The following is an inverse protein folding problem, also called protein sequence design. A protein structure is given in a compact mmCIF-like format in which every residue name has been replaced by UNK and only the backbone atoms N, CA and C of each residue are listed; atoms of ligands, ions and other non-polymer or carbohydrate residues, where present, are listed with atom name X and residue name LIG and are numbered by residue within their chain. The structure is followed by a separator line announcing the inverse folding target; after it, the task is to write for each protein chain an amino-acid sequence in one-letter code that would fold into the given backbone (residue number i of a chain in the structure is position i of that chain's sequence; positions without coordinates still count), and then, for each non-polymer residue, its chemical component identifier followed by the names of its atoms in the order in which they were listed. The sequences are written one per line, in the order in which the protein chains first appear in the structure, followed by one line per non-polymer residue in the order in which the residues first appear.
data_IF_084122524820
#
_entry.id   IF_084122524820
#
_cell.length_a   1.000
_cell.length_b   1.000
_cell.length_c   1.000
_cell.angle_alpha   90.00
_cell.angle_beta   90.00
_cell.angle_gamma   90.00
#
_symmetry.space_group_name_H-M   'P 1'
#
loop_
_entity.id
_entity.type
_entity.pdbx_description
1 polymer ?
#
# COMPACT_ATOMS: atom_id res chain seq x y z
N UNK A 1 -8.23 -2.59 -2.60
CA UNK A 1 -7.37 -2.25 -3.24
C UNK A 1 -6.55 -1.41 -2.99
N UNK A 2 -6.32 -1.22 -4.71
CA UNK A 2 -4.71 -0.31 -5.12
C UNK A 2 -5.56 0.50 -5.80
N UNK A 3 -4.89 1.90 -5.96
CA UNK A 3 -5.59 2.66 -7.23
C UNK A 3 -4.65 3.12 -8.40
N UNK A 4 -5.05 2.69 -9.59
CA UNK A 4 -3.74 3.11 -10.86
C UNK A 4 -3.53 3.98 -11.24
N UNK A 5 -2.24 4.05 -10.45
CA UNK A 5 -1.41 5.52 -10.58
C UNK A 5 -1.20 6.13 -12.00
N UNK A 6 -0.58 5.78 -12.88
CA UNK A 6 -0.29 6.21 -14.12
C UNK A 6 -1.76 6.59 -14.87
N UNK A 7 -2.75 6.23 -14.50
CA UNK A 7 -3.87 6.61 -15.22
C UNK A 7 -4.17 7.64 -14.81
N UNK A 8 -3.98 8.29 -13.60
CA UNK A 8 -4.48 9.59 -12.76
C UNK A 8 -3.72 10.94 -13.11
N UNK A 9 -3.96 11.92 -13.19
CA UNK A 9 -3.17 13.43 -13.18
C UNK A 9 -2.14 13.54 -11.60
N UNK A 10 -0.95 13.46 -11.53
CA UNK A 10 -0.41 12.86 -10.09
C UNK A 10 -0.57 14.18 -9.25
N UNK A 11 -0.46 15.36 -9.89
CA UNK A 11 -0.62 17.12 -9.31
C UNK A 11 -1.79 16.99 -8.50
N UNK A 12 -3.14 16.30 -9.45
CA UNK A 12 -4.26 16.35 -8.78
C UNK A 12 -4.12 15.45 -7.77
N UNK A 13 -3.81 14.20 -7.86
CA UNK A 13 -3.88 13.24 -6.71
C UNK A 13 -3.19 13.31 -5.91
N UNK A 14 -1.94 14.23 -5.47
CA UNK A 14 -1.18 14.81 -4.72
C UNK A 14 -2.04 15.36 -3.50
N UNK A 15 -3.04 16.52 -4.36
CA UNK A 15 -3.64 17.21 -3.79
C UNK A 15 -5.18 16.39 -2.88
N UNK A 16 -5.59 15.56 -3.43
CA UNK A 16 -6.74 14.87 -3.16
C UNK A 16 -5.81 13.89 -1.66
N UNK A 17 -5.22 13.60 -2.37
CA UNK A 17 -4.67 12.88 -0.91
C UNK A 17 -4.23 13.26 0.34
N UNK A 18 -3.42 14.42 0.17
CA UNK A 18 -3.14 15.47 0.83
C UNK A 18 -4.56 15.88 1.95
N UNK A 19 -5.61 16.15 0.81
CA UNK A 19 -6.57 16.74 1.64
C UNK A 19 -7.50 15.43 2.59
N UNK A 20 -7.53 14.13 1.75
CA UNK A 20 -7.83 13.18 3.06
C UNK A 20 -7.17 12.84 3.77
N UNK A 21 -5.46 12.54 3.88
CA UNK A 21 -5.27 12.80 5.20
C UNK A 21 -5.35 13.70 6.02
N UNK A 22 -5.58 15.28 5.37
CA UNK A 22 -5.59 15.72 6.66
C UNK A 22 -7.56 15.69 7.09
N UNK A 23 -8.44 15.56 6.37
CA UNK A 23 -10.26 15.23 6.92
C UNK A 23 -10.11 14.03 7.93
N UNK A 24 -8.73 12.61 7.56
CA UNK A 24 -9.03 11.51 8.51
C UNK A 24 -8.12 11.88 9.74
N UNK A 25 -7.56 13.07 9.93
CA UNK A 25 -6.34 13.11 10.97
C UNK A 25 -5.23 11.76 10.85
N UNK A 26 -4.63 11.66 9.88
CA UNK A 26 -3.61 11.42 9.10
C UNK A 26 -3.72 9.86 9.15
N UNK A 27 -5.14 9.01 9.49
CA UNK A 27 -5.28 7.72 9.42
C UNK A 27 -5.21 7.12 7.80
N UNK A 28 -5.13 8.43 6.76
CA UNK A 28 -5.34 7.91 5.53
C UNK A 28 -4.33 7.01 5.00
N UNK A 29 -4.26 6.12 4.17
CA UNK A 29 -2.71 5.48 3.35
C UNK A 29 -3.24 5.25 1.71
N UNK A 30 -2.45 5.58 0.94
CA UNK A 30 -2.35 5.26 -0.57
C UNK A 30 -2.50 4.40 -1.08
N UNK A 31 -2.92 3.52 -1.25
CA UNK A 31 -2.59 1.94 -1.91
C UNK A 31 -2.20 2.39 -3.97
N UNK A 32 -1.29 1.75 -4.00
CA UNK A 32 -1.04 1.85 -5.49
C UNK A 32 -0.60 0.87 -6.28
N UNK A 33 -1.10 0.91 -7.16
CA UNK A 33 -0.38 0.08 -8.51
C UNK A 33 -0.36 0.34 -9.76
N UNK A 34 0.55 -0.47 -11.38
CA UNK A 34 0.58 0.59 -12.01
C UNK A 34 -0.31 -0.26 -13.20
N UNK A 35 -1.20 -1.01 -12.72
CA UNK A 35 -2.47 -1.72 -13.99
C UNK A 35 -1.92 -2.49 -14.55
N UNK A 36 -3.08 -3.67 -14.85
CA UNK A 36 -2.08 -5.02 -15.86
C UNK A 36 -3.41 -5.21 -17.01
N UNK A 37 -4.55 -4.47 -16.86
CA UNK A 37 -5.10 -4.52 -18.08
C UNK A 37 -4.87 -2.93 -19.23
N UNK A 38 -4.89 -3.34 -20.39
CA UNK A 38 -4.11 -2.57 -21.46
C UNK A 38 -5.19 -1.82 -21.78
N UNK A 39 -6.70 -2.62 -21.95
CA UNK A 39 -7.89 -1.84 -22.91
C UNK A 39 -7.87 -0.48 -21.95
N UNK A 40 -8.10 -0.51 -20.66
CA UNK A 40 -8.38 0.53 -19.80
C UNK A 40 -7.69 1.45 -19.75
N UNK A 41 -6.19 1.12 -20.22
CA UNK A 41 -5.39 2.65 -20.70
C UNK A 41 -5.74 2.82 -21.85
N UNK A 42 -6.17 2.15 -22.82
CA UNK A 42 -6.09 2.77 -24.16
C UNK A 42 -7.41 3.17 -24.02
N UNK A 43 -8.11 2.86 -23.12
CA UNK A 43 -9.79 3.87 -22.96
C UNK A 43 -9.84 4.91 -22.25
N UNK A 44 -9.01 5.46 -21.45
CA UNK A 44 -8.19 6.74 -20.87
C UNK A 44 -7.27 6.98 -21.82
N UNK A 45 -6.71 7.09 -23.15
CA UNK A 45 -5.61 7.46 -23.79
C UNK A 45 -4.35 7.85 -23.02
N UNK A 46 -4.30 6.62 -22.28
CA UNK A 46 -2.92 6.67 -21.29
C UNK A 46 -1.98 5.69 -22.10
N UNK A 47 -0.62 6.14 -22.61
CA UNK A 47 0.33 5.11 -23.02
C UNK A 47 0.22 4.22 -22.20
N UNK A 48 0.44 2.74 -22.63
CA UNK A 48 0.79 1.52 -21.76
C UNK A 48 1.87 1.18 -21.45
N UNK A 49 2.82 1.46 -22.45
CA UNK A 49 4.76 0.38 -21.88
C UNK A 49 5.47 1.10 -21.34
N UNK A 50 4.89 3.09 -20.56
CA UNK A 50 5.88 3.18 -19.71
C UNK A 50 5.00 3.28 -18.85
N UNK A 51 4.06 2.58 -18.15
CA UNK A 51 3.34 2.74 -16.87
C UNK A 51 4.20 2.71 -15.75
N UNK A 52 5.35 1.54 -15.78
CA UNK A 52 5.74 1.49 -14.36
C UNK A 52 6.49 3.27 -14.21
N UNK A 53 7.58 3.09 -15.11
CA UNK A 53 8.51 4.37 -15.01
C UNK A 53 7.47 5.95 -14.81
N UNK A 54 6.50 5.71 -15.64
CA UNK A 54 5.44 6.75 -14.75
C UNK A 54 5.32 6.48 -13.39
N UNK A 55 4.63 5.43 -13.11
CA UNK A 55 4.25 5.49 -11.34
C UNK A 55 5.43 5.76 -10.79
N UNK A 56 6.44 5.67 -10.86
CA UNK A 56 7.83 5.65 -10.44
C UNK A 56 8.03 7.08 -9.73
N UNK A 57 7.88 7.97 -11.09
CA UNK A 57 7.83 9.57 -11.27
C UNK A 57 7.16 10.63 -11.03
N UNK A 58 5.94 9.73 -10.96
CA UNK A 58 4.33 10.46 -10.05
C UNK A 58 4.95 10.22 -8.33
N UNK A 59 4.69 9.23 -7.94
CA UNK A 59 5.78 8.93 -6.59
C UNK A 59 6.75 10.08 -6.14
N UNK A 60 7.44 10.38 -6.80
CA UNK A 60 8.87 11.51 -6.82
C UNK A 60 7.59 13.15 -6.79
N UNK A 61 7.00 13.23 -7.53
CA UNK A 61 6.46 14.42 -7.71
C UNK A 61 5.33 14.83 -6.79
N UNK A 62 4.25 13.75 -6.53
CA UNK A 62 3.47 13.52 -5.14
C UNK A 62 4.66 13.88 -4.17
N UNK A 63 5.44 13.19 -3.51
CA UNK A 63 5.92 13.38 -2.64
C UNK A 63 6.71 15.29 -2.35
N UNK A 64 7.30 15.45 -3.76
CA UNK A 64 7.41 17.37 -4.06
C UNK A 64 6.50 17.70 -3.98
N UNK A 65 5.22 17.34 -3.88
CA UNK A 65 3.89 18.34 -3.95
C UNK A 65 3.95 18.56 -2.05
N UNK A 66 3.89 17.41 -1.45
CA UNK A 66 3.71 16.96 -0.23
C UNK A 66 4.46 17.68 0.95
N UNK A 67 5.91 17.69 0.45
CA UNK A 67 6.92 18.16 1.35
C UNK A 67 7.30 19.58 1.38
N UNK A 68 7.26 20.12 0.03
CA UNK A 68 7.86 21.38 -0.52
C UNK A 68 7.05 22.91 -0.20
N UNK A 69 7.06 23.84 0.01
CA UNK A 69 6.31 25.15 0.07
C UNK A 69 5.79 25.38 -1.10
N UNK A 70 6.88 25.22 -1.70
CA UNK A 70 7.43 25.43 -3.57
C UNK A 70 7.58 24.60 -4.13
N UNK A 71 6.69 23.53 -4.84
CA UNK A 71 7.05 22.47 -5.13
C UNK A 71 7.69 22.38 -6.55
N UNK A 72 8.93 21.62 -6.75
CA UNK A 72 9.60 21.84 -7.80
C UNK A 72 9.72 20.21 -8.19
N UNK A 73 9.50 19.81 -9.45
CA UNK A 73 9.89 18.59 -10.21
C UNK A 73 10.00 18.37 -11.46
N UNK A 74 11.00 17.74 -12.24
CA UNK A 74 11.22 17.91 -13.29
C UNK A 74 11.44 16.70 -13.99
N UNK A 75 10.55 15.99 -14.51
CA UNK A 75 10.15 14.64 -15.35
C UNK A 75 10.07 14.87 -17.14
N UNK A 76 9.77 13.51 -16.90
CA UNK A 76 9.82 13.07 -18.64
C UNK A 76 8.31 12.79 -18.62
N UNK A 77 7.54 12.45 -17.38
CA UNK A 77 6.16 12.66 -17.36
C UNK A 77 5.68 13.66 -16.82
N UNK A 78 6.28 14.46 -15.92
CA UNK A 78 5.26 15.52 -15.47
C UNK A 78 6.68 16.63 -14.68
N UNK A 79 6.36 17.90 -15.33
CA UNK A 79 7.03 18.79 -15.17
C UNK A 79 6.02 20.34 -14.32
N UNK A 80 6.60 20.32 -13.59
CA UNK A 80 6.14 21.55 -12.56
C UNK A 80 7.48 22.12 -11.91
N UNK A 81 7.43 23.88 -11.40
CA UNK A 81 8.26 24.78 -10.92
C UNK A 81 7.40 25.43 -9.64
N UNK A 82 7.38 26.05 -8.79
CA UNK A 82 6.91 26.78 -8.35
C UNK A 82 5.56 26.74 -7.64
N UNK A 83 4.61 25.27 -7.78
CA UNK A 83 3.87 25.11 -7.60
C UNK A 83 3.28 24.61 -5.94
N UNK A 84 2.58 25.30 -5.87
CA UNK A 84 2.28 25.35 -4.01
C UNK A 84 0.69 24.26 -3.92
N UNK A 85 0.92 23.09 -3.31
CA UNK A 85 0.19 22.46 -2.68
C UNK A 85 -0.49 22.24 -1.60
N UNK A 86 -1.86 22.98 -1.36
CA UNK A 86 -2.34 22.91 -0.03
C UNK A 86 -3.61 22.33 0.82
N UNK A 87 -3.79 21.32 2.06
CA UNK A 87 -3.33 21.52 2.54
C UNK A 87 -1.83 20.36 2.13
N UNK A 88 -1.38 20.63 2.93
CA UNK A 88 0.12 19.23 3.15
C UNK A 88 -0.25 18.53 4.12
N UNK A 89 -0.14 17.04 4.18
CA UNK A 89 -0.22 15.90 4.98
C UNK A 89 0.66 16.47 5.94
N UNK A 90 0.67 16.35 7.70
CA UNK A 90 1.46 16.55 8.46
C UNK A 90 2.87 15.15 8.42
N UNK A 91 3.95 15.96 8.93
CA UNK A 91 5.41 15.82 8.34
C UNK A 91 5.64 15.46 6.72
N UNK A 92 4.56 16.01 5.97
CA UNK A 92 5.26 16.21 4.94
C UNK A 92 5.17 14.86 4.00
N UNK A 93 4.26 13.84 3.96
CA UNK A 93 4.09 12.62 3.56
C UNK A 93 2.75 11.88 3.46
N UNK A 94 2.38 11.42 2.55
CA UNK A 94 1.56 10.46 2.96
C UNK A 94 2.02 9.07 2.69
N UNK A 95 1.82 8.08 3.50
CA UNK A 95 1.57 6.89 3.33
C UNK A 95 1.68 6.10 2.14
N UNK A 96 2.50 5.25 1.44
CA UNK A 96 2.14 4.42 -0.03
C UNK A 96 2.24 3.31 0.71
N UNK A 97 1.79 2.45 0.16
CA UNK A 97 1.41 0.88 -0.08
C UNK A 97 1.43 0.67 -1.27
N UNK A 98 2.37 0.00 -1.87
CA UNK A 98 2.91 -0.90 -3.30
C UNK A 98 1.96 -2.03 -3.63
N UNK A 99 1.18 -2.42 -4.39
CA UNK A 99 0.70 -3.51 -4.84
C UNK A 99 1.12 -3.78 -5.71
N UNK A 100 1.08 -5.39 -5.75
CA UNK A 100 1.66 -5.96 -6.84
C UNK A 100 2.69 -7.25 -6.52
N UNK A 101 2.80 -8.05 -7.49
CA UNK A 101 3.45 -9.80 -7.18
C UNK A 101 4.77 -9.45 -7.92
N UNK A 102 5.40 -8.77 -8.27
CA UNK A 102 6.92 -8.56 -9.23
C UNK A 102 7.90 -7.93 -8.67
N UNK A 103 8.86 -8.46 -8.89
CA UNK A 103 10.10 -7.96 -8.62
C UNK A 103 10.68 -6.39 -8.85
N UNK A 104 9.58 -5.94 -9.97
CA UNK A 104 9.72 -4.47 -10.13
C UNK A 104 8.35 -3.70 -9.17
N UNK A 105 7.29 -4.13 -8.58
CA UNK A 105 6.60 -3.65 -7.76
C UNK A 105 7.08 -3.67 -6.68
N UNK A 106 8.07 -4.88 -6.27
CA UNK A 106 8.40 -4.70 -4.60
C UNK A 106 9.77 -3.88 -4.45
N UNK A 107 10.49 -3.68 -5.68
CA UNK A 107 11.39 -2.62 -5.74
C UNK A 107 11.35 -1.36 -5.67
N UNK A 108 10.12 -0.99 -6.12
CA UNK A 108 8.80 0.50 -5.86
C UNK A 108 8.42 0.35 -4.58
N UNK A 109 8.26 -0.91 -4.02
CA UNK A 109 8.33 -0.66 -2.39
C UNK A 109 9.11 -0.11 -1.90
N UNK A 110 10.33 -0.89 -1.67
CA UNK A 110 11.46 -0.52 -1.37
C UNK A 110 11.67 0.92 -1.69
N UNK A 111 11.74 1.20 -2.75
CA UNK A 111 12.23 3.06 -2.73
C UNK A 111 11.27 4.21 -2.25
N UNK A 112 9.95 3.72 -2.32
CA UNK A 112 8.98 4.63 -2.14
C UNK A 112 7.90 4.02 -0.92
N UNK A 113 7.80 3.39 -0.72
CA UNK A 113 6.41 2.38 0.04
C UNK A 113 6.53 2.23 1.63
N UNK A 114 5.53 2.65 1.86
CA UNK A 114 5.32 2.39 3.69
C UNK A 114 5.04 1.00 3.64
N UNK A 115 4.89 0.28 3.08
CA UNK A 115 3.86 -0.83 2.69
C UNK A 115 3.82 -1.34 1.43
N UNK A 116 4.21 -2.69 1.89
CA UNK A 116 3.89 -3.60 0.19
C UNK A 116 3.37 -4.47 0.20
N UNK A 117 1.98 -4.82 -0.80
CA UNK A 117 1.16 -5.58 -0.50
C UNK A 117 0.97 -7.02 -2.09
N UNK A 118 1.81 -7.82 -1.82
CA UNK A 118 1.51 -9.01 -2.65
C UNK A 118 0.29 -9.44 -2.75
N UNK A 119 -0.65 -9.57 -3.76
CA UNK A 119 -2.25 -10.17 -3.07
C UNK A 119 -2.40 -11.42 -3.18
N UNK A 120 -1.16 -12.37 -4.06
CA UNK A 120 -0.77 -13.61 -3.90
C UNK A 120 0.93 -13.75 -4.22
N UNK A 121 1.34 -15.23 -3.73
CA UNK A 121 2.10 -15.94 -4.31
C UNK A 121 2.31 -17.22 -2.93
N UNK A 122 3.28 -18.19 -3.63
CA UNK A 122 3.67 -19.23 -2.18
C UNK A 122 4.50 -18.40 -1.24
N UNK A 123 4.92 -19.18 -0.49
CA UNK A 123 5.76 -19.00 0.27
C UNK A 123 6.90 -18.60 0.22
N UNK A 124 7.51 -18.83 -0.89
CA UNK A 124 9.00 -18.71 -1.84
C UNK A 124 8.71 -17.30 -2.44
N UNK A 125 8.05 -17.45 -3.20
CA UNK A 125 7.24 -16.16 -3.66
C UNK A 125 7.40 -14.86 -2.56
N UNK A 126 6.47 -14.78 -2.09
CA UNK A 126 6.55 -13.74 -0.74
C UNK A 126 8.03 -13.84 -0.15
N UNK A 127 8.53 -14.87 0.13
CA UNK A 127 10.44 -14.63 1.16
C UNK A 127 10.79 -13.27 -0.37
N UNK A 128 11.12 -14.15 -1.22
CA UNK A 128 11.71 -13.65 -2.38
C UNK A 128 11.50 -12.21 -2.30
N UNK A 129 10.15 -11.79 -2.75
CA UNK A 129 9.55 -10.42 -2.78
C UNK A 129 10.10 -9.85 -1.47
N UNK A 130 9.74 -10.14 -0.47
CA UNK A 130 10.16 -9.26 0.73
C UNK A 130 11.68 -8.93 0.66
N UNK A 131 12.37 -9.74 0.69
CA UNK A 131 13.60 -9.46 0.35
C UNK A 131 14.10 -8.69 -0.74
N UNK A 132 13.26 -8.58 -2.08
CA UNK A 132 13.55 -7.73 -2.39
C UNK A 132 13.40 -6.62 -2.28
N UNK A 133 12.41 -6.07 -1.71
CA UNK A 133 11.87 -5.39 -0.51
C UNK A 133 12.77 -4.61 0.09
N UNK A 134 13.44 -5.15 0.79
CA UNK A 134 14.53 -4.80 2.47
C UNK A 134 15.59 -4.66 1.47
N UNK A 135 16.25 -5.35 0.55
CA UNK A 135 17.41 -4.95 -0.53
C UNK A 135 16.94 -3.44 -1.22
N UNK A 136 16.37 -3.38 -1.95
CA UNK A 136 16.17 -1.80 -2.62
C UNK A 136 15.56 -0.99 -1.60
N UNK A 137 15.12 -1.10 -0.65
CA UNK A 137 15.07 0.34 0.76
C UNK A 137 16.23 0.23 0.82
N UNK A 138 17.18 -0.37 1.34
CA UNK A 138 18.76 -0.17 1.80
C UNK A 138 19.30 0.46 0.84
N UNK A 139 19.10 0.01 -0.34
CA UNK A 139 20.00 1.02 -1.60
C UNK A 139 19.93 2.31 -1.85
N UNK A 140 18.20 2.47 -1.55
CA UNK A 140 18.06 3.73 -1.46
C UNK A 140 17.68 4.66 -0.39
N UNK A 141 18.70 3.78 0.63
CA UNK A 141 18.92 4.42 2.02
C UNK A 141 17.76 4.65 3.18
N UNK A 142 16.81 3.68 3.27
CA UNK A 142 15.63 3.83 3.67
C UNK A 142 16.06 2.78 4.92
N UNK A 143 15.38 2.48 5.88
CA UNK A 143 15.41 1.52 7.08
C UNK A 143 14.08 0.39 6.33
N UNK A 144 14.85 -0.50 6.16
CA UNK A 144 13.45 -1.23 5.46
C UNK A 144 12.79 -2.46 6.38
N UNK A 145 12.75 -2.28 7.36
CA UNK A 145 12.53 -2.39 8.64
C UNK A 145 11.07 -1.77 9.07
N UNK A 146 11.23 -0.32 8.54
CA UNK A 146 9.83 0.30 8.51
C UNK A 146 8.71 0.20 7.31
N UNK A 147 8.91 -1.09 6.73
CA UNK A 147 8.56 -0.90 5.46
C UNK A 147 6.85 -2.32 5.85
N UNK A 148 5.42 -2.26 6.30
CA UNK A 148 4.98 -3.48 6.39
C UNK A 148 4.69 -3.99 5.26
N UNK A 149 4.67 -5.04 5.48
CA UNK A 149 4.11 -6.39 4.44
C UNK A 149 2.94 -6.70 4.92
N UNK A 150 1.88 -6.88 3.93
CA UNK A 150 0.71 -7.11 3.96
C UNK A 150 0.39 -8.32 2.78
N UNK A 151 -0.58 -9.36 2.94
CA UNK A 151 -0.85 -10.02 2.02
C UNK A 151 -2.48 -10.19 2.28
N UNK A 152 -2.91 -11.17 1.44
CA UNK A 152 -4.48 -11.40 1.08
C UNK A 152 -4.35 -12.82 0.84
N UNK A 153 -5.70 -13.51 1.37
CA UNK A 153 -5.81 -14.65 1.50
C UNK A 153 -7.38 -15.09 0.56
N UNK A 154 -7.26 -15.29 -0.47
CA UNK A 154 -9.14 -15.67 -1.02
C UNK A 154 -9.85 -17.12 -1.12
N UNK A 155 -9.31 -17.32 0.25
CA UNK A 155 -9.82 -18.60 0.68
C UNK A 155 -11.48 -18.40 1.22
N UNK A 156 -12.21 -19.35 1.13
CA UNK A 156 -13.86 -18.98 2.33
C UNK A 156 -13.38 -20.26 3.14
N UNK A 157 -12.52 -20.96 3.11
CA UNK A 157 -12.74 -22.29 3.95
C UNK A 157 -11.15 -21.44 5.17
N UNK A 158 -11.82 -21.40 6.53
CA UNK A 158 -10.70 -21.30 7.75
C UNK A 158 -9.29 -21.84 7.09
N UNK A 159 -8.65 -20.47 7.30
CA UNK A 159 -7.45 -20.92 7.29
C UNK A 159 -6.93 -21.25 8.70
N UNK A 160 -5.68 -21.99 9.14
CA UNK A 160 -5.46 -22.47 10.60
C UNK A 160 -4.90 -21.38 11.18
N UNK A 161 -4.81 -21.17 12.31
CA UNK A 161 -4.14 -20.26 13.02
C UNK A 161 -2.51 -20.22 12.57
N UNK A 162 -1.83 -21.76 12.49
CA UNK A 162 -0.80 -22.53 11.93
C UNK A 162 -0.42 -21.46 11.10
N UNK A 163 -1.55 -21.47 9.69
CA UNK A 163 -0.93 -20.24 8.29
C UNK A 163 -0.69 -18.78 8.81
N UNK A 164 -1.50 -18.41 9.73
CA UNK A 164 -1.27 -17.01 9.86
C UNK A 164 0.23 -17.01 11.04
N UNK A 165 0.26 -18.25 11.53
CA UNK A 165 1.79 -17.98 12.11
C UNK A 165 3.05 -17.96 10.92
N UNK A 166 2.52 -19.00 10.21
CA UNK A 166 3.71 -19.38 8.64
C UNK A 166 3.78 -17.68 8.69
N UNK A 167 2.45 -17.15 8.10
CA UNK A 167 2.99 -15.59 7.28
C UNK A 167 3.13 -14.89 8.31
N UNK A 168 3.60 -14.71 9.53
CA UNK A 168 3.96 -14.14 10.52
C UNK A 168 5.67 -14.22 10.38
N UNK A 169 5.59 -15.65 10.52
CA UNK A 169 7.01 -16.19 10.38
C UNK A 169 7.70 -15.98 9.06
N UNK A 170 7.33 -15.43 8.11
CA UNK A 170 7.33 -15.32 6.47
C UNK A 170 7.91 -13.16 7.10
N UNK A 171 7.30 -12.84 7.66
CA UNK A 171 7.60 -10.97 8.17
C UNK A 171 6.37 -10.16 7.18
N UNK A 172 5.06 -10.94 7.54
CA UNK A 172 3.89 -10.69 7.40
C UNK A 172 3.16 -9.89 8.35
N UNK A 173 3.11 -8.81 8.68
CA UNK A 173 2.60 -7.95 9.72
C UNK A 173 0.90 -7.49 9.47
N UNK A 174 0.54 -7.52 8.03
CA UNK A 174 -0.68 -7.16 8.26
C UNK A 174 -1.46 -8.15 7.07
N UNK A 175 -2.69 -8.92 7.68
CA UNK A 175 -3.24 -10.17 7.04
C UNK A 175 -4.57 -9.46 6.37
N UNK A 176 -5.45 -9.85 4.97
CA UNK A 176 -6.46 -9.16 4.61
C UNK A 176 -7.15 -10.59 4.37
N UNK A 177 -8.36 -10.54 4.88
CA UNK A 177 -9.28 -11.57 4.69
C UNK A 177 -10.46 -11.37 3.43
N UNK A 178 -10.81 -11.51 2.56
CA UNK A 178 -11.50 -11.45 1.72
C UNK A 178 -12.95 -12.00 1.63
N UNK A 179 -13.80 -11.78 2.35
CA UNK A 179 -15.64 -11.96 3.01
C UNK A 179 -15.88 -12.14 1.33
N UNK A 180 -16.66 -13.32 1.38
CA UNK A 180 -17.91 -13.39 0.28
C UNK A 180 -19.01 -12.84 0.72
N UNK A 181 -19.41 -12.06 -0.40
CA UNK A 181 -21.16 -11.25 -0.13
C UNK A 181 -22.01 -12.31 -0.03
N UNK A 182 -21.76 -13.40 -0.36
CA UNK A 182 -22.98 -14.28 0.13
C UNK A 182 -23.26 -14.95 1.05
N UNK A 183 -22.39 -14.81 1.89
CA UNK A 183 -21.77 -15.61 3.29
C UNK A 183 -21.14 -14.47 4.37
N UNK A 184 -21.63 -13.26 3.79
CA UNK A 184 -21.05 -12.18 4.86
C UNK A 184 -21.27 -12.12 6.18
N UNK A 185 -21.97 -12.63 6.30
CA UNK A 185 -23.06 -12.51 7.85
C UNK A 185 -22.40 -13.91 8.57
N UNK A 186 -22.18 -14.91 8.22
CA UNK A 186 -21.62 -15.74 8.65
C UNK A 186 -19.51 -15.92 8.48
N UNK A 187 -19.11 -15.59 7.33
CA UNK A 187 -17.84 -14.70 7.76
C UNK A 187 -17.79 -13.98 8.66
N UNK A 188 -18.11 -13.19 8.70
CA UNK A 188 -18.28 -11.99 9.82
C UNK A 188 -18.08 -12.15 11.17
N UNK A 189 -18.63 -13.24 11.42
CA UNK A 189 -19.19 -14.02 13.19
C UNK A 189 -17.73 -14.92 12.92
N UNK A 190 -16.97 -15.60 11.89
CA UNK A 190 -15.66 -16.14 12.08
C UNK A 190 -14.50 -15.47 12.21
N UNK A 191 -14.54 -14.27 11.51
CA UNK A 191 -13.77 -13.19 11.81
C UNK A 191 -13.44 -12.82 12.54
N UNK A 192 -14.75 -12.49 13.19
CA UNK A 192 -14.80 -11.95 14.72
C UNK A 192 -14.31 -13.09 15.72
N UNK A 193 -14.85 -13.84 15.37
CA UNK A 193 -13.73 -15.03 16.47
C UNK A 193 -12.67 -14.96 16.47
N UNK A 194 -12.11 -14.82 14.89
CA UNK A 194 -10.57 -15.45 15.28
C UNK A 194 -9.95 -13.89 15.23
N UNK A 195 -10.62 -12.92 15.43
CA UNK A 195 -10.03 -11.53 15.83
C UNK A 195 -10.04 -11.79 17.80
N UNK A 196 -10.62 -12.29 18.06
CA UNK A 196 -11.00 -12.26 19.34
C UNK A 196 -9.65 -13.28 20.18
N UNK A 197 -9.90 -14.26 19.21
CA UNK A 197 -8.71 -15.87 19.86
C UNK A 197 -7.45 -14.65 19.14
N UNK A 198 -7.27 -14.14 18.31
CA UNK A 198 -5.61 -13.49 17.71
C UNK A 198 -5.26 -12.32 19.21
N UNK A 199 -6.45 -11.30 19.78
CA UNK A 199 -6.04 -10.68 20.89
C UNK A 199 -6.06 -11.30 21.90
N UNK A 200 -6.98 -13.10 22.02
CA UNK A 200 -6.22 -13.45 23.34
C UNK A 200 -4.92 -13.84 23.61
N UNK A 201 -4.05 -13.82 22.30
CA UNK A 201 -2.50 -14.40 22.10
C UNK A 201 -1.39 -13.06 21.84
N UNK A 202 -2.27 -12.08 21.37
CA UNK A 202 -1.06 -10.95 21.40
C UNK A 202 -1.97 -9.89 21.87
N UNK A 203 -2.08 -9.21 22.87
CA UNK A 203 -2.17 -7.76 23.75
C UNK A 203 -1.24 -7.48 24.09
N UNK A 204 -0.80 -6.76 23.66
CA UNK A 204 0.87 -6.01 24.56
C UNK A 204 -0.18 -4.94 25.95
N UNK A 205 -0.12 -5.59 26.64
CA UNK A 205 -0.41 -3.93 27.73
C UNK A 205 -0.68 -2.75 27.69
N UNK A 206 -2.07 -2.09 27.38
CA UNK A 206 -2.35 -1.15 27.17
C UNK A 206 -2.93 -1.12 25.97
N UNK A 207 -3.75 -1.16 25.01
CA UNK A 207 -4.70 -1.38 24.33
C UNK A 207 -5.94 -1.18 25.11
N UNK A 208 -7.04 0.05 24.69
CA UNK A 208 -8.19 0.45 25.44
C UNK A 208 -8.92 -1.26 24.97
N UNK A 209 -10.02 -1.72 26.35
CA UNK A 209 -10.82 -2.70 26.28
C UNK A 209 -11.78 -1.63 25.09
N UNK A 210 -12.48 -2.47 23.95
CA UNK A 210 -13.66 -2.00 23.02
C UNK A 210 -14.84 -2.21 23.78
N UNK A 211 -15.29 -1.50 24.75
CA UNK A 211 -16.33 -1.27 25.37
C UNK A 211 -17.47 -1.45 24.83
N UNK A 212 -18.26 -2.70 24.49
CA UNK A 212 -20.08 -2.29 24.33
C UNK A 212 -20.49 -1.72 24.40
N UNK A 213 -21.08 -0.71 23.15
CA UNK A 213 -21.97 0.40 23.37
C UNK A 213 -23.01 -0.18 22.17
#
# INVERSE_FOLDING_TARGET
GILIVPQRNPVILAKECATLAKLSGDRFELGIGVGWLEEEFNALGVPWPDRGRRTDEYCEAMQALWSQDKAEYHGRYVDFANAISRPQPTGGSVPIVVGGHSDAAAKRAGRYGTGFFPAKGSDEELTHLFEVVRRSATEAGRNPDAIENTTMVWSPRRESLDRVKQLEDLGVQTYLHVIDAANADAMFDTALQQLVKLQSIAVPAGFPAYDEA
#
